data_IF_920634361925
#
_entry.id   IF_920634361925
#
_cell.length_a   1.000
_cell.length_b   1.000
_cell.length_c   1.000
_cell.angle_alpha   90.00
_cell.angle_beta   90.00
_cell.angle_gamma   90.00
#
_symmetry.space_group_name_H-M   'P 1'
#
loop_
_entity.id
_entity.type
_entity.pdbx_description
1 polymer ?
#
# COMPACT_ATOMS: atom_id res chain seq x y z
N UNK A 1 -21.87 0.00 -15.44
CA UNK A 1 -21.59 1.42 -14.53
C UNK A 1 -20.15 0.53 -13.85
N UNK A 2 -19.72 2.11 -14.01
CA UNK A 2 -18.45 2.14 -13.39
C UNK A 2 -18.17 2.76 -12.50
N UNK A 3 -18.00 2.27 -11.35
CA UNK A 3 -17.56 3.16 -10.08
C UNK A 3 -16.62 4.02 -9.54
N UNK A 4 -16.71 5.03 -9.97
CA UNK A 4 -15.43 6.23 -9.84
C UNK A 4 -15.45 6.77 -8.17
N UNK A 5 -14.82 6.25 -6.82
CA UNK A 5 -14.79 6.99 -5.91
C UNK A 5 -13.94 8.41 -5.39
N UNK A 6 -15.09 9.30 -5.34
CA UNK A 6 -14.28 10.76 -4.96
C UNK A 6 -13.50 10.80 -4.29
N UNK A 7 -13.13 9.77 -3.10
CA UNK A 7 -11.92 9.86 -2.31
C UNK A 7 -10.66 9.15 -2.46
N UNK A 8 -10.55 8.66 -4.02
CA UNK A 8 -9.74 7.59 -4.13
C UNK A 8 -8.66 8.71 -4.85
N UNK A 9 -7.37 8.46 -4.33
CA UNK A 9 -5.91 9.34 -5.36
C UNK A 9 -5.94 8.38 -6.17
N UNK A 10 -6.02 8.70 -7.10
CA UNK A 10 -5.46 7.54 -8.55
C UNK A 10 -3.65 7.71 -8.36
N UNK A 11 -3.11 9.16 -8.25
CA UNK A 11 -1.44 9.37 -8.37
C UNK A 11 -0.89 8.39 -6.98
N UNK A 12 -1.39 8.03 -5.90
CA UNK A 12 -0.93 8.02 -4.81
C UNK A 12 -1.61 6.48 -4.29
N UNK A 13 -2.57 6.02 -5.25
CA UNK A 13 -2.93 4.85 -4.67
C UNK A 13 -3.71 4.23 -3.12
N UNK A 14 -4.17 5.70 -2.92
CA UNK A 14 -4.22 6.14 -1.09
C UNK A 14 -5.90 6.73 -1.57
N UNK A 15 -6.58 6.36 -0.20
CA UNK A 15 -7.68 7.34 0.37
C UNK A 15 -7.50 8.23 1.17
N UNK A 16 -7.84 9.53 0.20
CA UNK A 16 -7.97 10.89 0.69
C UNK A 16 -9.31 11.27 2.18
N UNK A 17 -9.81 10.30 2.57
CA UNK A 17 -10.95 9.78 3.44
C UNK A 17 -10.35 9.63 4.81
N UNK A 18 -9.73 8.20 4.40
CA UNK A 18 -8.47 7.52 5.85
C UNK A 18 -7.35 7.54 5.84
N UNK A 19 -7.02 8.88 5.03
CA UNK A 19 -5.64 9.32 5.06
C UNK A 19 -4.13 7.83 5.07
N UNK A 20 -4.51 7.06 4.04
CA UNK A 20 -4.03 5.40 3.96
C UNK A 20 -4.15 4.52 2.75
N UNK A 21 -3.36 3.88 2.69
CA UNK A 21 -3.75 3.04 1.48
C UNK A 21 -5.20 2.80 0.95
N UNK A 22 -5.67 3.06 -0.45
CA UNK A 22 -6.99 2.57 -0.53
C UNK A 22 -6.86 0.92 -0.67
N UNK A 23 -7.69 0.58 0.07
CA UNK A 23 -7.92 -1.05 0.21
C UNK A 23 -9.77 -0.88 0.27
N UNK A 24 -10.36 -1.36 -0.54
CA UNK A 24 -11.99 -1.36 -1.07
C UNK A 24 -12.43 -2.60 0.16
N UNK A 25 -13.59 -1.77 0.49
CA UNK A 25 -14.37 -2.54 1.52
C UNK A 25 -13.84 -2.49 2.82
N UNK A 26 -12.99 -1.99 3.23
CA UNK A 26 -12.21 -2.01 4.33
C UNK A 26 -13.07 -1.17 5.37
N UNK A 27 -13.27 -0.82 7.43
CA UNK A 27 -13.82 0.00 7.60
C UNK A 27 -14.22 1.61 7.42
N UNK A 28 -14.86 1.75 7.43
CA UNK A 28 -14.90 3.55 6.59
C UNK A 28 -14.85 3.68 5.08
N UNK A 29 -15.05 2.57 4.91
CA UNK A 29 -14.84 2.58 3.06
C UNK A 29 -16.07 2.66 2.14
N UNK A 30 -16.85 3.96 1.57
CA UNK A 30 -17.77 4.03 0.92
C UNK A 30 -18.25 2.24 0.06
N UNK A 31 -17.62 1.27 -0.06
CA UNK A 31 -18.05 0.12 -0.38
C UNK A 31 -17.98 -1.20 0.90
N UNK A 32 -17.53 -0.57 1.90
CA UNK A 32 -17.74 -1.61 3.49
C UNK A 32 -19.22 -2.20 3.37
N UNK A 33 -19.45 -3.79 3.66
CA UNK A 33 -20.10 -4.46 3.33
C UNK A 33 -20.31 -5.64 1.59
N UNK A 34 -19.83 -4.75 0.72
CA UNK A 34 -19.35 -5.28 -0.26
C UNK A 34 -19.05 -6.38 -0.42
N UNK A 35 -19.82 -7.09 -1.02
CA UNK A 35 -19.16 -8.75 -1.17
C UNK A 35 -17.74 -8.53 -2.84
N UNK A 36 -16.79 -8.85 -1.89
CA UNK A 36 -15.32 -9.04 -2.52
C UNK A 36 -15.17 -10.78 -2.76
N UNK A 37 -14.56 -11.48 -3.46
CA UNK A 37 -14.20 -12.59 -3.53
C UNK A 37 -12.84 -12.79 -2.34
N UNK A 38 -11.95 -12.06 -1.93
CA UNK A 38 -11.24 -11.71 -0.69
C UNK A 38 -11.53 -11.39 -0.06
N UNK A 39 -11.38 -11.77 1.39
CA UNK A 39 -11.73 -10.74 2.37
C UNK A 39 -11.17 -10.11 2.59
N UNK A 40 -11.67 -8.77 2.98
CA UNK A 40 -10.84 -7.22 3.34
C UNK A 40 -9.81 -7.39 4.45
N UNK A 41 -9.74 -8.59 5.88
CA UNK A 41 -8.66 -8.59 6.00
C UNK A 41 -7.73 -9.07 5.66
N UNK A 42 -7.82 -10.11 4.74
CA UNK A 42 -6.11 -9.92 3.93
C UNK A 42 -5.81 -8.92 3.11
N UNK A 43 -6.52 -8.52 2.53
CA UNK A 43 -5.94 -7.33 1.13
C UNK A 43 -5.49 -5.97 2.05
N UNK A 44 -5.92 -6.33 3.75
CA UNK A 44 -5.16 -5.35 4.57
C UNK A 44 -3.79 -5.65 4.60
N UNK A 45 -3.83 -6.67 5.02
CA UNK A 45 -2.48 -7.52 5.67
C UNK A 45 -1.16 -6.97 4.15
N UNK A 46 -2.47 -8.09 2.77
CA UNK A 46 -1.37 -7.86 2.14
C UNK A 46 -0.58 -6.57 1.32
N UNK A 47 -1.97 -5.63 2.00
CA UNK A 47 -1.31 -3.93 1.27
C UNK A 47 -0.09 -3.55 2.21
N UNK A 48 -0.12 -3.94 3.52
CA UNK A 48 0.30 -3.63 4.80
C UNK A 48 2.04 -4.33 3.80
N UNK A 49 2.14 -5.45 3.81
CA UNK A 49 3.16 -6.29 4.07
C UNK A 49 3.96 -5.14 2.91
N UNK A 50 3.06 -4.72 1.52
CA UNK A 50 3.67 -4.48 0.46
C UNK A 50 4.37 -2.96 0.86
N UNK A 51 3.58 -1.84 1.70
CA UNK A 51 3.98 -0.98 1.93
C UNK A 51 5.46 -1.64 2.96
N UNK A 52 5.83 -1.92 3.85
CA UNK A 52 6.75 -2.43 4.77
C UNK A 52 7.83 -2.60 3.97
N UNK A 53 7.73 -3.47 2.61
CA UNK A 53 8.73 -4.11 1.75
C UNK A 53 8.92 -2.50 0.91
N UNK A 54 8.69 -1.70 0.24
CA UNK A 54 8.73 -0.59 -0.49
C UNK A 54 9.43 0.55 1.22
N UNK A 55 8.79 0.18 2.28
CA UNK A 55 9.59 1.38 3.35
C UNK A 55 10.76 0.51 3.94
N UNK A 56 11.21 -0.69 3.44
CA UNK A 56 12.69 -0.73 4.13
C UNK A 56 13.69 -0.19 3.09
N UNK A 57 14.65 0.82 3.62
CA UNK A 57 15.68 1.54 2.96
C UNK A 57 16.62 0.47 3.24
N UNK A 58 17.21 0.24 1.99
CA UNK A 58 18.31 -0.79 1.56
C UNK A 58 19.47 -0.46 2.47
N UNK A 59 19.79 -1.31 3.58
CA UNK A 59 20.27 -0.55 4.53
C UNK A 59 21.68 -1.90 3.97
N UNK A 60 22.39 -1.02 2.86
CA UNK A 60 23.57 -1.68 2.25
C UNK A 60 23.87 -0.78 1.16
N UNK A 61 23.77 0.65 1.33
CA UNK A 61 24.88 1.54 0.77
C UNK A 61 25.56 1.85 2.77
N UNK A 62 26.55 1.38 3.25
CA UNK A 62 27.90 1.44 3.30
C UNK A 62 28.21 -0.27 3.96
N UNK A 63 29.61 -0.49 3.22
CA UNK A 63 30.10 -1.33 3.36
C UNK A 63 30.67 -1.91 1.56
N UNK A 64 30.52 -1.05 0.90
CA UNK A 64 31.99 -1.18 -0.11
C UNK A 64 32.98 -0.24 0.13
N UNK A 65 33.73 -0.92 0.96
CA UNK A 65 35.54 -0.73 1.17
C UNK A 65 36.09 -0.24 -0.37
N UNK A 66 36.75 0.98 -0.01
CA UNK A 66 36.93 1.15 -1.64
C UNK A 66 38.44 -0.22 -2.29
N UNK A 67 38.45 -0.48 -3.65
CA UNK A 67 39.02 -0.83 -4.47
C UNK A 67 40.80 -0.66 -4.01
N UNK A 68 41.91 -1.37 -4.97
CA UNK A 68 42.56 -1.56 -3.84
C UNK A 68 43.85 -1.02 -4.02
N UNK A 69 45.23 -1.11 -2.80
CA UNK A 69 46.42 -0.84 -3.38
C UNK A 69 47.30 -1.81 -3.13
N UNK A 70 48.30 -2.42 -4.14
CA UNK A 70 49.74 -2.88 -4.58
C UNK A 70 49.83 -4.10 -3.22
#
# INVERSE_FOLDING_TARGET
MSFSCPHFAVDRDACLRLKTDCVPGRPGCVLEGSGFAVPVAQRLREREEENQLRLRPGKNDSMVSPPPAE
#
